data_IF_660109439501
#
_entry.id   IF_660109439501
#
_cell.length_a   1.000
_cell.length_b   1.000
_cell.length_c   1.000
_cell.angle_alpha   90.00
_cell.angle_beta   90.00
_cell.angle_gamma   90.00
#
_symmetry.space_group_name_H-M   'P 1'
#
loop_
_entity.id
_entity.type
_entity.pdbx_description
1 polymer ?
#
# COMPACT_ATOMS: atom_id res chain seq x y z
N UNK A 1 28.91 -36.91 -46.17
CA UNK A 1 28.37 -35.64 -45.18
C UNK A 1 27.87 -36.56 -44.19
N UNK A 2 28.46 -36.54 -43.29
CA UNK A 2 27.62 -36.71 -41.62
C UNK A 2 26.68 -35.34 -41.31
N UNK A 3 25.30 -35.22 -41.13
CA UNK A 3 24.90 -34.61 -40.28
C UNK A 3 24.72 -34.22 -38.94
N UNK A 4 25.15 -33.52 -38.54
CA UNK A 4 25.35 -33.26 -37.04
C UNK A 4 23.86 -33.36 -36.36
N UNK A 5 23.44 -34.30 -35.54
CA UNK A 5 22.06 -33.84 -34.97
C UNK A 5 22.82 -32.99 -34.40
N UNK A 6 21.21 -31.47 -33.79
CA UNK A 6 20.92 -30.77 -32.90
C UNK A 6 20.86 -31.27 -31.70
N UNK A 7 21.86 -30.62 -30.53
CA UNK A 7 21.39 -30.66 -29.59
C UNK A 7 20.14 -30.30 -29.08
N UNK A 8 19.86 -31.22 -27.77
CA UNK A 8 18.25 -30.47 -27.64
C UNK A 8 18.22 -29.71 -26.23
N UNK A 9 17.41 -28.51 -26.73
CA UNK A 9 17.59 -27.34 -25.63
C UNK A 9 17.09 -27.73 -24.93
N UNK A 10 17.22 -27.53 -23.64
CA UNK A 10 16.82 -27.60 -21.96
C UNK A 10 15.89 -26.92 -21.94
N UNK A 11 14.88 -27.72 -21.21
CA UNK A 11 13.22 -27.64 -20.88
C UNK A 11 13.12 -25.90 -19.62
N UNK A 12 14.67 -26.12 -18.77
CA UNK A 12 14.70 -25.15 -17.80
C UNK A 12 15.85 -24.63 -18.44
N UNK A 13 15.34 -22.74 -18.07
CA UNK A 13 16.47 -21.67 -18.49
C UNK A 13 17.83 -22.22 -17.31
N UNK A 14 18.82 -21.90 -18.04
CA UNK A 14 20.24 -22.32 -17.25
C UNK A 14 20.09 -21.07 -15.91
N UNK A 15 20.58 -21.94 -14.73
CA UNK A 15 20.79 -20.72 -13.39
C UNK A 15 21.58 -20.11 -13.92
N UNK A 16 21.49 -19.07 -13.73
CA UNK A 16 22.22 -17.48 -14.22
C UNK A 16 23.21 -17.44 -12.67
N UNK A 17 24.82 -17.71 -13.79
CA UNK A 17 25.56 -17.68 -12.50
C UNK A 17 26.50 -16.32 -12.25
N UNK A 18 26.07 -15.32 -12.86
CA UNK A 18 26.86 -14.03 -12.32
C UNK A 18 25.40 -12.83 -11.81
N UNK A 19 25.19 -12.75 -10.55
CA UNK A 19 24.91 -11.83 -9.91
C UNK A 19 24.39 -10.79 -10.75
N UNK A 20 25.48 -9.72 -11.61
CA UNK A 20 25.65 -8.59 -12.08
C UNK A 20 24.87 -8.96 -13.47
N UNK A 21 24.45 -10.10 -13.89
CA UNK A 21 23.39 -10.43 -15.17
C UNK A 21 22.25 -10.67 -14.44
N UNK A 22 21.94 -11.47 -13.36
CA UNK A 22 21.00 -11.24 -12.65
C UNK A 22 20.51 -10.06 -12.59
N UNK A 23 21.07 -9.02 -11.73
CA UNK A 23 20.17 -8.08 -11.39
C UNK A 23 20.15 -6.96 -12.77
N UNK A 24 20.60 -7.21 -13.64
CA UNK A 24 20.05 -6.30 -15.07
C UNK A 24 19.21 -6.92 -15.78
N UNK A 25 18.87 -7.98 -15.52
CA UNK A 25 17.54 -8.95 -15.93
C UNK A 25 16.31 -8.58 -15.41
N UNK A 26 16.91 -8.75 -13.75
CA UNK A 26 15.38 -7.92 -12.90
C UNK A 26 15.08 -6.68 -12.47
N UNK A 27 16.48 -5.98 -13.23
CA UNK A 27 16.06 -4.62 -13.56
C UNK A 27 15.00 -4.32 -14.60
N UNK A 28 15.40 -5.01 -15.54
CA UNK A 28 14.97 -4.65 -16.76
C UNK A 28 13.65 -5.19 -16.85
N UNK A 29 13.50 -6.56 -16.44
CA UNK A 29 11.90 -6.97 -16.27
C UNK A 29 11.02 -5.98 -15.27
N UNK A 30 11.70 -5.96 -14.03
CA UNK A 30 11.43 -4.48 -13.25
C UNK A 30 11.01 -3.26 -13.86
N UNK A 31 12.01 -2.65 -14.84
CA UNK A 31 11.45 -1.56 -15.63
C UNK A 31 10.36 -2.03 -16.92
N UNK A 32 10.40 -2.87 -17.14
CA UNK A 32 9.23 -3.25 -18.29
C UNK A 32 7.64 -3.18 -17.49
N UNK A 33 7.41 -4.41 -16.38
CA UNK A 33 6.84 -4.24 -15.24
C UNK A 33 6.28 -2.86 -14.51
N UNK A 34 7.30 -2.15 -14.13
CA UNK A 34 6.73 -0.98 -13.75
C UNK A 34 6.38 0.25 -14.81
N UNK A 35 6.77 0.12 -16.32
CA UNK A 35 5.80 0.65 -17.48
C UNK A 35 4.58 -0.17 -17.82
N UNK A 36 4.19 -1.37 -16.69
CA UNK A 36 3.01 -1.96 -17.05
C UNK A 36 2.16 -1.42 -16.00
N UNK A 37 2.62 -0.71 -15.38
CA UNK A 37 1.87 -0.50 -14.10
C UNK A 37 1.38 -1.85 -12.90
N UNK A 38 1.68 -1.89 -12.30
CA UNK A 38 1.66 -2.93 -11.23
C UNK A 38 0.37 -2.56 -10.12
N UNK A 39 -0.67 -1.67 -10.94
CA UNK A 39 -1.92 -2.10 -10.64
C UNK A 39 -2.88 -3.11 -11.39
N UNK A 40 -2.67 -4.51 -10.81
CA UNK A 40 -3.22 -5.58 -10.87
C UNK A 40 -4.85 -5.41 -11.14
N UNK A 41 -5.32 -5.37 -12.66
CA UNK A 41 -6.37 -5.60 -12.82
C UNK A 41 -7.42 -6.44 -12.47
N UNK A 42 -6.97 -7.92 -11.84
CA UNK A 42 -7.24 -9.20 -11.69
C UNK A 42 -8.75 -8.51 -10.99
N UNK A 43 -8.78 -7.21 -10.33
CA UNK A 43 -10.22 -7.07 -9.10
C UNK A 43 -11.68 -6.92 -10.32
N UNK A 44 -11.02 -6.12 -11.11
CA UNK A 44 -11.95 -6.02 -12.44
C UNK A 44 -12.21 -7.09 -13.49
N UNK A 45 -11.76 -8.22 -13.36
CA UNK A 45 -12.22 -9.77 -13.78
C UNK A 45 -12.87 -10.41 -13.40
N UNK A 46 -13.49 -10.16 -11.79
CA UNK A 46 -14.19 -10.67 -10.73
C UNK A 46 -16.16 -10.36 -11.35
N UNK A 47 -16.68 -11.19 -12.14
CA UNK A 47 -17.90 -11.00 -12.10
C UNK A 47 -18.64 -10.26 -11.54
N UNK A 48 -18.89 -10.66 -10.32
CA UNK A 48 -19.35 -10.09 -9.42
C UNK A 48 -19.38 -9.01 -8.22
N UNK A 49 -18.18 -8.32 -8.83
CA UNK A 49 -17.41 -7.28 -8.16
C UNK A 49 -17.66 -6.07 -8.95
N UNK A 50 -18.76 -4.83 -8.28
CA UNK A 50 -18.19 -3.32 -8.82
C UNK A 50 -17.29 -3.05 -8.79
N UNK A 51 -16.06 -2.97 -9.41
CA UNK A 51 -14.77 -2.49 -9.32
C UNK A 51 -14.47 -1.25 -9.76
N UNK A 52 -14.47 0.09 -8.79
CA UNK A 52 -13.66 0.82 -9.17
C UNK A 52 -12.12 0.93 -9.11
N UNK A 53 -11.29 1.09 -10.40
CA UNK A 53 -9.90 0.83 -10.37
C UNK A 53 -9.43 2.19 -10.39
N UNK A 54 -8.61 2.94 -10.33
CA UNK A 54 -7.89 4.29 -10.59
C UNK A 54 -6.61 3.84 -9.99
N UNK A 55 -5.54 4.63 -10.74
CA UNK A 55 -4.25 5.48 -10.61
C UNK A 55 -3.61 6.76 -11.01
N UNK A 56 -2.49 7.30 -10.52
CA UNK A 56 -1.91 8.67 -10.91
C UNK A 56 -1.54 8.64 -12.58
N UNK A 57 -0.67 7.02 -13.16
CA UNK A 57 -0.71 6.72 -14.28
C UNK A 57 -1.00 5.54 -14.91
N UNK A 58 -2.32 5.91 -14.84
CA UNK A 58 -2.84 4.01 -15.38
C UNK A 58 -2.49 3.36 -16.64
N UNK A 59 -1.99 2.45 -16.83
CA UNK A 59 -1.44 1.41 -17.62
C UNK A 59 -2.37 0.65 -18.61
N UNK A 60 -3.68 0.53 -18.48
CA UNK A 60 -4.45 -0.10 -18.91
C UNK A 60 -5.65 0.58 -19.41
N UNK A 61 -6.44 0.82 -20.28
CA UNK A 61 -7.43 1.72 -20.46
C UNK A 61 -8.71 1.48 -19.11
N UNK A 62 -8.83 0.55 -18.78
CA UNK A 62 -9.65 0.03 -17.85
C UNK A 62 -9.65 0.69 -16.11
N UNK A 63 -8.49 1.31 -16.40
CA UNK A 63 -8.04 1.78 -14.99
C UNK A 63 -8.24 3.54 -14.86
N UNK A 64 -9.01 3.89 -14.18
CA UNK A 64 -9.46 5.38 -14.09
C UNK A 64 -8.19 6.26 -14.18
N UNK A 65 -7.65 7.46 -14.66
CA UNK A 65 -6.45 8.35 -14.14
C UNK A 65 -7.18 9.33 -13.17
N UNK A 66 -6.78 9.04 -11.55
CA UNK A 66 -7.18 9.95 -10.49
C UNK A 66 -6.06 9.51 -9.64
N UNK A 67 -6.37 10.78 -8.65
CA UNK A 67 -5.39 10.98 -7.13
C UNK A 67 -6.37 10.82 -6.03
N UNK A 68 -6.01 9.38 -5.55
CA UNK A 68 -6.84 9.06 -4.18
C UNK A 68 -6.45 10.15 -3.28
N UNK A 69 -5.89 10.69 -2.80
CA UNK A 69 -6.02 12.09 -2.46
C UNK A 69 -6.68 13.07 -2.56
N UNK A 70 -7.45 13.29 -4.12
CA UNK A 70 -8.15 14.49 -4.29
C UNK A 70 -9.88 14.16 -4.47
N UNK A 71 -9.79 13.09 -4.46
CA UNK A 71 -11.21 12.15 -4.59
C UNK A 71 -11.69 12.23 -2.94
N UNK A 72 -12.91 12.92 -3.18
CA UNK A 72 -13.92 13.06 -1.79
C UNK A 72 -14.30 12.14 -0.98
N UNK A 73 -14.33 11.55 -0.07
CA UNK A 73 -15.13 10.74 0.33
C UNK A 73 -16.39 10.67 0.98
N UNK A 74 -16.93 9.72 0.05
CA UNK A 74 -19.02 9.71 0.14
C UNK A 74 -19.23 8.35 1.30
N UNK A 75 -18.51 7.47 1.62
CA UNK A 75 -19.16 6.45 2.46
C UNK A 75 -19.77 5.42 1.29
N UNK A 76 -19.01 5.22 0.19
CA UNK A 76 -20.05 4.79 -0.68
C UNK A 76 -19.85 3.04 -1.20
N UNK A 77 -18.24 3.00 -0.49
CA UNK A 77 -17.49 1.51 -0.34
C UNK A 77 -18.02 0.56 -0.30
N UNK A 78 -18.00 -0.30 -0.23
CA UNK A 78 -17.89 -1.52 1.11
C UNK A 78 -16.47 -2.41 1.02
N UNK A 79 -15.57 -1.48 -0.31
CA UNK A 79 -13.83 -2.63 0.00
C UNK A 79 -13.20 -1.20 -0.35
N UNK A 80 -12.14 -0.87 0.07
CA UNK A 80 -10.97 -0.49 -0.54
C UNK A 80 -9.85 -1.18 -0.35
N UNK A 81 -8.99 -1.27 -1.73
CA UNK A 81 -8.18 -1.91 -1.65
C UNK A 81 -6.63 -1.12 -1.70
N UNK A 82 -5.78 -0.98 -0.78
CA UNK A 82 -4.49 -0.28 -0.88
C UNK A 82 -3.67 -0.98 -1.13
N UNK A 83 -3.09 -1.69 -1.72
CA UNK A 83 -2.04 -2.82 -2.02
C UNK A 83 -0.60 -2.30 -2.91
N UNK A 84 0.43 -1.47 -1.66
CA UNK A 84 1.60 -1.52 -2.33
C UNK A 84 1.44 0.11 -2.68
N UNK A 85 0.17 0.76 -2.26
CA UNK A 85 0.21 2.04 -2.18
C UNK A 85 0.82 2.85 -1.50
N UNK A 86 0.68 2.52 -0.37
CA UNK A 86 0.68 3.58 0.79
C UNK A 86 2.16 3.93 0.82
N UNK A 87 3.10 3.04 0.53
CA UNK A 87 4.65 3.03 0.54
C UNK A 87 4.82 3.93 -0.66
N UNK A 88 4.56 4.34 -1.41
CA UNK A 88 4.71 5.51 -2.48
C UNK A 88 4.12 6.76 -2.26
N UNK A 89 3.69 6.86 -1.27
CA UNK A 89 3.54 8.47 -0.59
C UNK A 89 4.31 9.06 -0.26
N UNK A 90 4.43 10.35 -0.27
CA UNK A 90 6.12 10.55 -0.08
C UNK A 90 6.17 11.45 1.07
N UNK A 91 4.81 12.35 1.45
CA UNK A 91 5.26 12.53 3.13
C UNK A 91 4.73 12.08 4.05
N UNK A 92 4.31 11.91 5.01
CA UNK A 92 3.96 11.26 6.33
C UNK A 92 2.60 11.58 6.41
N UNK A 93 2.26 12.86 6.54
CA UNK A 93 1.03 13.48 6.46
C UNK A 93 -0.07 12.56 5.34
N UNK A 94 0.78 13.06 4.28
CA UNK A 94 -0.22 12.47 2.91
C UNK A 94 -0.72 11.13 3.16
N UNK A 95 0.38 10.31 3.77
CA UNK A 95 0.11 8.79 4.08
C UNK A 95 -1.23 8.89 5.77
N UNK A 96 -0.86 9.86 6.16
CA UNK A 96 -1.87 9.87 7.69
C UNK A 96 -3.84 10.21 6.92
N UNK A 97 -3.48 11.16 5.88
CA UNK A 97 -4.45 11.97 4.68
C UNK A 97 -5.10 10.64 4.51
N UNK A 98 -4.11 9.64 3.58
CA UNK A 98 -4.57 7.90 2.85
C UNK A 98 -5.18 7.26 3.64
N UNK A 99 -4.94 7.31 4.80
CA UNK A 99 -5.57 6.65 6.11
C UNK A 99 -7.09 6.95 6.22
N UNK A 100 -6.80 8.29 6.86
CA UNK A 100 -8.23 9.16 6.96
C UNK A 100 -9.35 8.73 5.97
N UNK A 101 -8.89 9.31 4.56
CA UNK A 101 -9.66 9.15 3.45
C UNK A 101 -10.03 7.48 3.10
N UNK A 102 -9.43 6.77 3.40
CA UNK A 102 -9.58 5.16 3.24
C UNK A 102 -10.45 4.97 4.15
N UNK A 103 -10.73 5.58 5.51
CA UNK A 103 -12.05 4.97 6.40
C UNK A 103 -13.27 6.21 5.61
N UNK A 104 -13.13 7.53 5.33
CA UNK A 104 -14.09 8.41 4.79
C UNK A 104 -14.67 7.51 3.60
N UNK A 105 -14.24 7.00 2.91
CA UNK A 105 -14.77 5.92 1.56
C UNK A 105 -15.64 4.74 1.73
N UNK A 106 -15.00 4.09 2.90
CA UNK A 106 -16.07 3.36 3.35
C UNK A 106 -17.22 3.40 3.93
N UNK A 107 -18.09 2.94 3.60
CA UNK A 107 -19.51 2.57 4.34
C UNK A 107 -19.39 1.85 6.17
N UNK A 108 -20.56 1.67 6.73
CA UNK A 108 -20.75 1.37 8.07
C UNK A 108 -20.12 -0.49 7.67
N UNK A 109 -19.28 -0.89 8.55
CA UNK A 109 -18.80 -2.04 8.28
C UNK A 109 -17.71 -2.20 6.89
N UNK A 110 -17.70 -1.86 6.50
CA UNK A 110 -17.03 -1.64 5.26
C UNK A 110 -15.63 -2.01 5.70
N UNK A 111 -14.33 -2.92 4.70
CA UNK A 111 -13.56 -3.45 4.82
C UNK A 111 -12.44 -2.55 3.85
N UNK A 112 -10.63 -2.43 4.91
CA UNK A 112 -9.81 -2.11 4.14
C UNK A 112 -8.97 -3.15 3.56
N UNK A 113 -8.02 -3.25 2.58
CA UNK A 113 -6.98 -4.16 2.18
C UNK A 113 -6.02 -3.04 2.60
N UNK A 114 -5.12 -2.90 2.99
CA UNK A 114 -3.71 -2.65 2.69
C UNK A 114 -2.62 -3.50 2.91
N UNK A 115 -1.72 -3.29 1.95
CA UNK A 115 -0.65 -4.25 1.84
C UNK A 115 0.40 -3.25 1.60
N UNK A 116 1.87 -3.24 2.42
CA UNK A 116 2.89 -2.69 2.44
C UNK A 116 4.25 -3.34 2.32
N UNK A 117 5.39 -3.04 2.16
CA UNK A 117 6.74 -3.46 2.38
C UNK A 117 6.47 -3.81 3.94
N UNK A 118 7.36 -5.07 4.19
CA UNK A 118 7.43 -5.52 5.56
C UNK A 118 8.70 -3.86 6.02
N UNK A 119 9.99 -3.38 4.72
CA UNK A 119 10.54 -2.68 5.34
C UNK A 119 9.95 -1.52 5.97
N UNK A 120 8.84 -1.09 5.42
CA UNK A 120 8.02 0.34 5.61
C UNK A 120 8.09 0.19 7.50
N UNK A 121 7.49 -0.97 7.89
CA UNK A 121 7.50 -1.39 9.23
C UNK A 121 9.10 -1.81 10.19
N UNK A 122 9.68 -2.81 9.43
CA UNK A 122 10.70 -3.06 10.29
C UNK A 122 11.97 -2.44 10.02
N UNK A 123 12.07 -1.36 9.14
CA UNK A 123 13.79 -0.80 8.80
C UNK A 123 13.80 1.23 8.97
N UNK A 124 12.88 1.82 9.11
CA UNK A 124 11.76 2.81 9.56
C UNK A 124 12.34 3.03 11.37
N UNK A 125 13.29 3.78 11.27
CA UNK A 125 13.00 4.50 12.77
C UNK A 125 11.69 5.21 13.25
N UNK A 126 11.21 5.54 12.53
CA UNK A 126 9.80 5.76 13.15
C UNK A 126 8.96 5.37 12.43
N UNK A 127 8.67 4.06 12.25
CA UNK A 127 7.67 3.62 12.26
C UNK A 127 7.73 2.02 12.77
N UNK A 128 7.01 1.55 13.94
CA UNK A 128 7.07 -0.40 13.64
C UNK A 128 5.94 -0.75 13.37
N UNK A 129 5.63 -2.33 13.33
CA UNK A 129 3.79 -3.22 13.01
C UNK A 129 3.33 -2.45 13.87
N UNK A 130 3.26 -2.62 15.86
CA UNK A 130 2.78 -2.32 16.46
C UNK A 130 2.21 -1.00 16.80
N UNK A 131 2.79 -0.25 16.16
CA UNK A 131 2.95 1.68 15.97
C UNK A 131 1.80 1.86 14.51
N UNK A 132 2.23 0.87 13.62
CA UNK A 132 1.30 0.96 12.39
C UNK A 132 -0.14 0.85 12.68
N UNK A 133 -0.40 -0.35 13.09
CA UNK A 133 -1.63 -0.61 13.80
C UNK A 133 -1.99 0.05 14.46
N UNK A 134 -1.23 0.79 15.77
CA UNK A 134 -2.31 2.21 16.51
C UNK A 134 -2.70 3.31 16.08
N UNK A 135 -1.81 3.83 14.91
CA UNK A 135 -1.95 4.63 13.67
C UNK A 135 -3.21 4.36 13.02
N UNK A 136 -3.56 3.31 11.99
CA UNK A 136 -4.42 2.67 11.23
C UNK A 136 -5.70 2.49 12.41
N UNK A 137 -5.53 2.21 14.01
CA UNK A 137 -6.89 2.74 14.39
C UNK A 137 -7.15 4.00 15.18
N UNK A 138 -6.21 4.92 14.69
CA UNK A 138 -5.89 6.34 15.32
C UNK A 138 -6.94 6.83 13.84
N UNK A 139 -6.84 6.48 12.97
CA UNK A 139 -7.65 6.71 11.88
C UNK A 139 -8.95 6.08 11.49
N UNK A 140 -9.04 5.47 12.62
CA UNK A 140 -10.97 4.77 12.22
C UNK A 140 -10.75 3.39 12.00
N UNK A 141 -9.62 3.07 11.92
CA UNK A 141 -9.47 1.55 10.50
C UNK A 141 -9.17 0.12 11.57
N UNK A 142 -10.09 -0.74 12.48
CA UNK A 142 -9.60 -1.47 13.49
C UNK A 142 -9.28 -2.67 12.85
N UNK A 143 -7.89 -2.92 13.00
CA UNK A 143 -7.22 -4.76 12.30
C UNK A 143 -7.95 -5.66 12.71
N UNK A 144 -8.33 -6.30 11.53
CA UNK A 144 -9.17 -7.73 11.90
C UNK A 144 -8.49 -9.14 12.05
N UNK A 145 -7.43 -8.43 10.55
CA UNK A 145 -6.34 -9.63 10.52
C UNK A 145 -5.33 -9.67 10.22
N UNK A 146 -4.11 -9.61 10.42
CA UNK A 146 -2.89 -9.29 9.96
C UNK A 146 -1.90 -10.49 9.75
N UNK A 147 -0.83 -10.38 8.61
CA UNK A 147 -0.41 -11.72 8.21
C UNK A 147 1.55 -10.78 8.15
N UNK A 148 2.38 -11.43 7.90
CA UNK A 148 3.75 -11.10 7.48
C UNK A 148 4.07 -12.03 6.76
N UNK A 149 4.79 -12.12 5.31
CA UNK A 149 5.35 -12.44 4.75
C UNK A 149 7.11 -11.85 5.03
N UNK A 150 7.80 -12.52 4.40
CA UNK A 150 9.20 -12.47 4.23
C UNK A 150 9.76 -10.62 3.84
N UNK A 151 8.19 -10.51 2.51
CA UNK A 151 8.43 -9.01 2.16
C UNK A 151 7.78 -8.04 2.60
N UNK A 152 6.23 -8.56 2.75
CA UNK A 152 5.10 -8.06 2.56
C UNK A 152 4.48 -8.16 4.16
N UNK A 153 3.56 -6.76 4.33
CA UNK A 153 2.74 -7.19 5.56
C UNK A 153 1.22 -7.04 4.71
N UNK A 154 0.15 -7.73 5.09
CA UNK A 154 -0.95 -7.88 5.05
C UNK A 154 -1.99 -7.30 6.45
N UNK A 155 -2.74 -6.19 5.84
CA UNK A 155 -3.62 -6.24 6.60
C UNK A 155 -5.59 -5.99 6.11
N UNK A 156 -6.12 -6.63 6.82
CA UNK A 156 -7.13 -6.56 6.69
C UNK A 156 -8.03 -5.65 8.14
N UNK A 157 -8.49 -4.52 7.38
CA UNK A 157 -9.10 -3.57 8.52
C UNK A 157 -10.88 -3.80 8.46
N UNK A 158 -11.47 -3.07 9.00
CA UNK A 158 -12.80 -2.72 9.30
C UNK A 158 -13.13 -1.25 9.61
N UNK A 159 -14.34 -0.87 8.81
CA UNK A 159 -14.17 0.41 9.28
C UNK A 159 -14.41 0.78 10.82
N UNK A 160 -14.02 1.70 11.58
CA UNK A 160 -14.36 2.20 12.81
C UNK A 160 -14.42 3.71 13.25
N UNK A 161 -15.03 3.76 14.40
CA UNK A 161 -14.84 5.23 14.63
C UNK A 161 -13.40 6.10 14.96
N UNK A 162 -13.38 7.30 13.79
CA UNK A 162 -12.40 8.06 13.93
C UNK A 162 -11.77 8.76 15.76
N UNK A 163 -10.22 8.15 16.33
CA UNK A 163 -10.28 8.82 17.41
C UNK A 163 -8.99 9.84 17.13
N UNK A 164 -9.79 11.00 17.19
CA UNK A 164 -8.91 12.55 17.72
C UNK A 164 -7.99 12.20 17.98
N UNK A 165 -8.44 11.65 19.92
CA UNK A 165 -7.48 11.99 20.75
C UNK A 165 -5.94 11.22 20.69
N UNK A 166 -6.34 10.31 19.97
CA UNK A 166 -5.15 8.94 19.63
C UNK A 166 -4.34 9.98 18.18
N UNK A 167 -5.44 10.38 17.18
CA UNK A 167 -4.76 11.06 15.89
C UNK A 167 -3.81 12.27 16.43
N UNK A 168 -3.71 12.82 17.55
CA UNK A 168 -2.91 14.01 17.83
C UNK A 168 -2.02 13.30 18.35
N UNK A 169 -1.01 12.02 18.77
CA UNK A 169 -0.48 11.77 19.39
C UNK A 169 0.60 11.60 18.17
N UNK A 170 0.21 11.73 16.74
CA UNK A 170 0.89 11.31 15.85
C UNK A 170 1.00 12.78 14.94
N UNK A 171 0.77 13.76 15.35
CA UNK A 171 1.13 15.24 15.14
C UNK A 171 2.19 15.27 14.40
N UNK A 172 3.15 14.96 14.88
CA UNK A 172 4.99 15.37 14.58
C UNK A 172 6.21 13.77 14.78
N UNK A 173 6.01 13.53 12.91
CA UNK A 173 7.01 12.39 13.00
C UNK A 173 8.10 12.06 13.70
N UNK A 174 8.84 13.34 13.67
CA UNK A 174 10.12 13.51 14.31
C UNK A 174 10.19 13.56 15.81
N UNK A 175 8.97 13.18 16.52
CA UNK A 175 9.53 13.10 17.69
C UNK A 175 8.83 11.95 18.24
N UNK A 176 8.73 11.09 16.81
CA UNK A 176 8.70 9.07 17.28
C UNK A 176 9.62 8.68 16.49
N UNK A 177 11.14 8.13 17.40
CA UNK A 177 11.98 7.54 17.30
C UNK A 177 11.34 6.11 18.02
N UNK A 178 10.80 5.56 17.25
CA UNK A 178 10.28 4.26 17.48
C UNK A 178 11.39 2.58 17.80
N UNK A 179 12.40 3.56 17.26
CA UNK A 179 13.54 1.96 16.85
C UNK A 179 15.20 3.58 16.84
N UNK A 180 16.18 3.04 17.82
CA UNK A 180 17.35 3.79 17.95
C UNK A 180 18.44 3.28 16.71
N UNK A 181 17.84 2.81 15.53
CA UNK A 181 18.61 1.85 14.20
C UNK A 181 19.35 3.46 13.53
N UNK A 182 20.34 2.56 12.61
CA UNK A 182 20.92 3.39 11.46
C UNK A 182 19.79 3.43 10.27
N UNK A 183 19.15 4.51 9.89
CA UNK A 183 18.36 5.13 9.10
C UNK A 183 18.58 4.01 7.90
N UNK A 184 17.67 3.44 7.75
CA UNK A 184 17.58 2.31 6.22
C UNK A 184 15.94 3.21 5.46
N UNK A 185 15.13 3.31 6.24
CA UNK A 185 14.55 4.05 5.26
C UNK A 185 13.29 5.60 5.99
N UNK A 186 12.66 6.00 5.59
CA UNK A 186 12.04 6.94 6.01
C UNK A 186 10.78 6.90 6.30
N UNK A 187 10.15 5.76 6.14
CA UNK A 187 8.32 5.76 6.21
C UNK A 187 8.14 6.10 7.71
N UNK A 188 7.12 6.97 7.94
CA UNK A 188 6.35 7.43 8.78
C UNK A 188 4.91 7.85 8.43
N UNK A 189 3.97 7.74 9.71
CA UNK A 189 2.29 8.28 9.58
C UNK A 189 2.79 9.39 10.41
N UNK A 190 1.87 10.58 9.73
CA UNK A 190 1.52 11.16 10.90
C UNK A 190 -0.05 11.93 10.62
N UNK A 191 -0.94 12.09 11.58
CA UNK A 191 -2.01 12.79 11.16
C UNK A 191 -1.92 14.62 11.36
N UNK A 192 -2.42 14.95 10.49
CA UNK A 192 -2.65 16.90 10.95
C UNK A 192 -3.98 16.93 11.03
N UNK A 193 -4.30 17.77 12.48
CA UNK A 193 -5.55 18.04 12.89
C UNK A 193 -6.46 18.75 12.45
N UNK A 194 -6.24 19.41 11.33
CA UNK A 194 -7.43 20.06 10.11
C UNK A 194 -7.98 18.78 9.99
N UNK A 195 -7.08 17.95 8.86
CA UNK A 195 -7.94 16.42 8.33
C UNK A 195 -8.68 15.46 9.38
N UNK A 196 -8.17 15.64 10.34
CA UNK A 196 -8.85 14.81 11.49
C UNK A 196 -9.89 15.37 12.08
N UNK A 197 -10.10 16.46 12.20
CA UNK A 197 -11.23 17.06 12.54
C UNK A 197 -12.82 17.15 11.16
N UNK A 198 -12.03 17.68 10.23
CA UNK A 198 -12.58 17.78 9.17
C UNK A 198 -13.61 16.04 8.58
N UNK A 199 -12.64 15.13 8.61
CA UNK A 199 -13.34 13.51 8.38
C UNK A 199 -14.18 12.91 9.65
N UNK A 200 -13.80 13.76 10.92
CA UNK A 200 -14.68 13.23 11.95
C UNK A 200 -15.99 14.01 11.16
N UNK A 201 -16.10 14.66 11.52
CA UNK A 201 -17.56 15.19 11.13
C UNK A 201 -18.81 14.61 9.84
N UNK A 202 -17.89 14.08 8.74
CA UNK A 202 -18.20 13.44 7.40
C UNK A 202 -18.51 11.47 8.32
N UNK A 203 -17.79 11.11 8.86
CA UNK A 203 -17.83 10.05 9.45
C UNK A 203 -18.96 9.60 10.64
N UNK A 204 -19.31 10.98 10.92
CA UNK A 204 -20.29 10.86 12.37
C UNK A 204 -21.61 10.80 11.94
N UNK A 205 -21.98 10.57 10.62
CA UNK A 205 -23.17 10.69 10.27
C UNK A 205 -23.60 9.04 9.22
#
# INVERSE_FOLDING_TARGET
MKRRKAKPKPLVKPVIKSLKRARKVTSDFHRVTRQIGAVNAQLLSVPWLSVRAIDLRPCLPSIEQADFLQIQPAGDFDIVVCAMVLNCVPSAQDRGNMLLKTRGHLQHGGHAFIVTPLRCLNDSPYMTANYFEEAVAAAGLQVKHSKLSPKLAFYCLEAAEICAAAASMYADPNKIVARGSKKTNDFAISFDEATVQMLKEIVAV
#
